data_IF_849131472749
#
_entry.id   IF_849131472749
#
_cell.length_a   1.000
_cell.length_b   1.000
_cell.length_c   1.000
_cell.angle_alpha   90.00
_cell.angle_beta   90.00
_cell.angle_gamma   90.00
#
_symmetry.space_group_name_H-M   'P 1'
#
loop_
_entity.id
_entity.type
_entity.pdbx_description
1 polymer ?
#
# COMPACT_ATOMS: atom_id res chain seq x y z
N UNK A 1 27.02 -6.13 28.27
CA UNK A 1 26.01 -6.95 27.46
C UNK A 1 25.80 -6.75 26.34
N UNK A 2 25.96 -7.08 24.91
CA UNK A 2 25.86 -7.04 23.79
C UNK A 2 23.89 -7.34 23.65
N UNK A 3 23.22 -6.36 23.83
CA UNK A 3 21.60 -6.86 23.70
C UNK A 3 21.56 -7.81 22.45
N UNK A 4 20.81 -8.39 22.38
CA UNK A 4 20.43 -9.50 21.49
C UNK A 4 19.79 -9.06 20.25
N UNK A 5 20.30 -9.17 19.02
CA UNK A 5 20.02 -7.98 18.15
C UNK A 5 18.49 -9.18 17.51
N UNK A 6 17.48 -8.14 17.50
CA UNK A 6 16.09 -7.94 16.59
C UNK A 6 16.56 -8.91 15.24
N UNK A 7 16.09 -10.03 15.61
CA UNK A 7 15.96 -10.82 13.87
C UNK A 7 14.69 -10.59 12.88
N UNK A 8 14.82 -10.43 11.66
CA UNK A 8 13.49 -10.83 10.99
C UNK A 8 13.69 -10.93 9.48
N UNK A 9 12.58 -11.40 9.17
CA UNK A 9 12.41 -12.16 7.59
C UNK A 9 12.34 -10.86 6.96
N UNK A 10 13.21 -11.08 5.99
CA UNK A 10 12.91 -10.31 4.55
C UNK A 10 12.47 -10.42 3.25
N UNK A 11 11.77 -9.75 2.67
CA UNK A 11 11.15 -9.76 1.26
C UNK A 11 12.32 -9.58 0.36
N UNK A 12 11.99 -10.28 -1.00
CA UNK A 12 13.42 -10.02 -1.98
C UNK A 12 13.29 -8.72 -2.75
N UNK A 13 14.38 -8.05 -2.94
CA UNK A 13 14.47 -6.74 -3.28
C UNK A 13 13.84 -6.02 -4.52
N UNK A 14 13.94 -4.69 -4.72
CA UNK A 14 13.46 -4.23 -5.91
C UNK A 14 14.64 -4.18 -6.99
N UNK A 15 14.35 -3.84 -8.03
CA UNK A 15 15.24 -3.52 -9.19
C UNK A 15 16.02 -2.40 -9.03
N UNK A 16 16.98 -2.22 -9.86
CA UNK A 16 18.86 -1.38 -9.57
C UNK A 16 18.13 0.17 -9.18
N UNK A 17 17.29 0.81 -10.12
CA UNK A 17 16.85 2.09 -9.70
C UNK A 17 16.33 2.30 -7.70
N UNK A 18 15.09 1.57 -7.93
CA UNK A 18 13.86 1.55 -6.62
C UNK A 18 15.08 1.30 -5.56
N UNK A 19 16.08 0.57 -5.78
CA UNK A 19 17.24 0.06 -5.02
C UNK A 19 17.62 1.12 -4.52
N UNK A 20 18.13 1.69 -5.45
CA UNK A 20 19.33 2.74 -5.35
C UNK A 20 18.09 4.10 -4.66
N UNK A 21 17.43 4.70 -4.88
CA UNK A 21 16.65 5.30 -4.13
C UNK A 21 16.82 4.73 -2.60
N UNK A 22 16.32 3.49 -2.75
CA UNK A 22 16.27 3.09 -0.84
C UNK A 22 16.95 3.08 0.21
N UNK A 23 18.38 2.97 -0.56
CA UNK A 23 19.79 2.90 0.16
C UNK A 23 20.23 4.23 0.15
N UNK A 24 19.62 5.50 -0.50
CA UNK A 24 20.12 6.50 -0.17
C UNK A 24 19.37 7.15 1.16
N UNK A 25 17.80 6.77 0.60
CA UNK A 25 16.69 7.07 1.70
C UNK A 25 17.36 6.59 2.93
N UNK A 26 17.47 5.44 2.87
CA UNK A 26 17.39 4.60 4.54
C UNK A 26 19.08 5.17 4.98
N UNK A 27 20.29 5.13 4.24
CA UNK A 27 21.45 6.26 4.81
C UNK A 27 20.77 7.38 5.35
N UNK A 28 20.24 8.00 5.00
CA UNK A 28 19.61 9.42 5.42
C UNK A 28 19.39 9.45 6.40
N UNK A 29 17.73 8.55 6.76
CA UNK A 29 17.23 8.46 7.96
C UNK A 29 17.90 8.23 8.84
N UNK A 30 18.73 6.58 8.47
CA UNK A 30 19.44 6.23 10.14
C UNK A 30 20.42 7.36 10.38
N UNK A 31 20.99 8.14 9.51
CA UNK A 31 21.91 9.22 10.06
C UNK A 31 20.98 10.14 10.95
N UNK A 32 19.76 10.53 10.19
CA UNK A 32 19.31 11.38 11.10
C UNK A 32 18.45 10.83 12.42
N UNK A 33 17.97 10.19 12.19
CA UNK A 33 17.66 9.23 13.65
C UNK A 33 18.87 9.64 14.78
N UNK A 34 19.97 8.78 14.25
CA UNK A 34 21.44 8.47 15.19
C UNK A 34 21.83 9.86 16.15
N UNK A 35 21.42 11.03 15.25
CA UNK A 35 21.62 12.70 15.49
C UNK A 35 21.00 12.67 16.59
N UNK A 36 19.91 12.59 16.85
CA UNK A 36 18.10 12.75 17.35
C UNK A 36 18.79 12.48 19.17
N UNK A 37 19.83 11.49 19.24
CA UNK A 37 20.27 10.73 20.72
C UNK A 37 18.93 10.36 21.01
N UNK A 38 18.31 9.64 20.57
CA UNK A 38 16.96 9.38 20.70
C UNK A 38 17.03 7.59 20.69
N UNK A 39 16.33 6.66 21.40
CA UNK A 39 16.25 4.96 20.90
C UNK A 39 15.57 4.63 20.07
N UNK A 40 15.84 4.20 18.78
CA UNK A 40 15.09 3.65 17.64
C UNK A 40 16.02 2.26 17.15
N UNK A 41 14.94 1.85 16.72
CA UNK A 41 15.39 0.44 16.04
C UNK A 41 15.35 1.07 14.42
N UNK A 42 15.84 0.65 12.95
CA UNK A 42 15.46 1.14 11.47
C UNK A 42 16.10 -0.46 10.84
N UNK A 43 14.60 -1.02 10.02
CA UNK A 43 15.26 -2.35 9.44
C UNK A 43 14.59 -1.89 8.33
N UNK A 44 15.02 -3.09 6.69
CA UNK A 44 14.76 -2.74 5.48
C UNK A 44 14.64 -4.27 4.93
N UNK A 45 13.30 -4.46 4.05
CA UNK A 45 12.45 -4.85 3.70
C UNK A 45 11.58 -6.08 4.92
N UNK A 46 11.64 -5.45 5.70
CA UNK A 46 10.86 -6.31 6.53
C UNK A 46 9.79 -7.11 6.27
N UNK A 47 9.98 -8.00 6.02
CA UNK A 47 8.35 -8.67 5.66
C UNK A 47 7.04 -8.66 6.13
N UNK A 48 7.14 -8.45 7.37
CA UNK A 48 5.66 -8.14 8.13
C UNK A 48 4.77 -6.79 7.92
N UNK A 49 6.15 -6.07 7.41
CA UNK A 49 5.11 -4.68 7.21
C UNK A 49 4.49 -4.51 5.64
N UNK A 50 4.45 -6.08 5.08
CA UNK A 50 3.55 -6.17 3.80
C UNK A 50 4.16 -5.55 2.52
N UNK A 51 3.11 -4.38 2.30
CA UNK A 51 3.28 -3.78 1.36
C UNK A 51 3.99 -1.83 1.58
N UNK A 52 4.88 -1.94 2.89
CA UNK A 52 5.58 -1.13 3.33
C UNK A 52 6.71 -1.26 3.62
N UNK A 53 7.29 -1.98 3.46
CA UNK A 53 8.48 -3.00 3.96
C UNK A 53 9.88 -2.48 3.86
N UNK A 54 9.95 -1.63 2.75
CA UNK A 54 11.05 -0.98 2.36
C UNK A 54 12.07 -0.48 3.50
N UNK A 55 11.72 0.63 4.29
CA UNK A 55 11.90 0.87 5.54
C UNK A 55 10.82 0.64 6.80
N UNK A 56 11.56 0.19 8.20
CA UNK A 56 10.48 -0.01 9.10
C UNK A 56 11.52 0.26 10.38
N UNK A 57 10.99 1.59 11.36
CA UNK A 57 11.63 2.35 12.23
C UNK A 57 11.01 1.90 13.39
N UNK A 58 11.24 1.52 14.35
CA UNK A 58 10.68 1.36 15.69
C UNK A 58 11.35 3.06 17.03
N UNK A 59 10.13 3.68 17.13
CA UNK A 59 10.37 5.00 17.90
C UNK A 59 10.92 4.41 19.42
N UNK A 60 12.06 4.69 20.04
CA UNK A 60 12.07 3.60 21.60
C UNK A 60 11.50 4.32 22.12
N UNK A 61 11.51 5.95 22.27
CA UNK A 61 10.66 6.65 23.42
C UNK A 61 9.09 6.50 22.97
N UNK A 62 8.60 6.59 22.36
CA UNK A 62 7.10 6.56 21.79
C UNK A 62 6.73 5.17 21.63
N UNK A 63 7.79 3.91 21.31
CA UNK A 63 7.33 2.67 21.83
C UNK A 63 6.24 2.13 20.16
N UNK A 64 6.38 3.43 19.43
CA UNK A 64 5.97 3.43 17.94
C UNK A 64 6.67 2.81 16.71
N UNK A 65 6.05 2.40 15.62
CA UNK A 65 6.48 1.88 14.43
C UNK A 65 5.89 3.31 13.33
N UNK A 66 7.05 3.26 12.69
CA UNK A 66 6.82 4.06 11.00
C UNK A 66 7.37 3.38 10.10
N UNK A 67 6.61 3.50 8.86
CA UNK A 67 6.48 2.75 8.08
C UNK A 67 6.81 3.55 6.83
N UNK A 68 7.77 3.22 5.70
CA UNK A 68 8.46 3.61 4.61
C UNK A 68 8.15 3.12 3.42
N UNK A 69 7.29 3.39 2.38
CA UNK A 69 7.13 2.75 1.13
C UNK A 69 7.86 4.07 0.34
N UNK A 70 8.75 3.64 -0.61
CA UNK A 70 9.72 4.54 -1.29
C UNK A 70 9.38 4.27 -2.83
N UNK A 71 8.79 4.92 -3.46
CA UNK A 71 8.21 5.15 -4.66
C UNK A 71 8.97 6.18 -5.57
N UNK A 72 9.74 5.37 -6.50
CA UNK A 72 10.45 6.79 -8.01
C UNK A 72 10.40 6.42 -8.71
N UNK A 73 9.81 7.81 -9.50
CA UNK A 73 9.87 7.85 -11.10
C UNK A 73 10.90 8.62 -11.64
N UNK A 74 11.57 7.96 -12.97
CA UNK A 74 12.05 8.58 -13.99
C UNK A 74 11.19 10.05 -14.25
N UNK A 75 10.71 10.32 -15.03
CA UNK A 75 9.63 11.04 -15.37
C UNK A 75 9.20 11.79 -14.21
N UNK A 76 9.38 13.04 -13.84
CA UNK A 76 8.78 13.48 -12.62
C UNK A 76 8.11 14.83 -13.57
N UNK A 77 7.55 14.79 -14.33
CA UNK A 77 6.83 15.50 -14.88
C UNK A 77 5.90 15.18 -14.58
N UNK A 78 4.79 13.67 -14.50
CA UNK A 78 3.84 12.82 -14.04
C UNK A 78 3.26 13.58 -13.04
N UNK A 79 1.95 13.63 -12.62
CA UNK A 79 1.48 13.76 -11.40
C UNK A 79 0.98 12.70 -10.92
N UNK A 80 0.66 12.25 -9.57
CA UNK A 80 -0.37 11.59 -9.49
C UNK A 80 -1.67 11.83 -8.96
N UNK A 81 -2.41 11.40 -9.87
CA UNK A 81 -3.81 11.64 -9.75
C UNK A 81 -4.97 11.00 -9.34
N UNK A 82 -5.77 11.28 -9.15
CA UNK A 82 -7.44 11.00 -8.46
C UNK A 82 -7.51 9.38 -8.71
N UNK A 83 -7.45 8.98 -9.93
CA UNK A 83 -7.63 7.80 -10.56
C UNK A 83 -6.32 6.89 -10.23
N UNK A 84 -5.10 7.67 -10.33
CA UNK A 84 -4.07 6.15 -9.80
C UNK A 84 -4.50 5.87 -8.26
N UNK A 85 -4.66 6.80 -7.39
CA UNK A 85 -5.33 6.50 -6.22
C UNK A 85 -6.27 4.84 -6.17
N UNK A 86 -7.01 5.35 -6.81
CA UNK A 86 -8.60 4.23 -6.64
C UNK A 86 -7.99 2.90 -7.66
N UNK A 87 -7.56 3.08 -8.51
CA UNK A 87 -7.12 1.85 -9.16
C UNK A 87 -6.51 0.59 -8.62
N UNK A 88 -7.01 -0.36 -8.27
CA UNK A 88 -5.98 -1.69 -8.01
C UNK A 88 -4.91 -1.96 -8.83
N UNK A 89 -4.49 -1.59 -10.01
CA UNK A 89 -3.23 -1.83 -10.83
C UNK A 89 -2.01 -1.03 -10.38
N UNK A 90 -2.03 0.38 -9.78
CA UNK A 90 -0.64 1.55 -9.79
C UNK A 90 -0.26 1.48 -8.71
N UNK A 91 0.43 2.05 -8.89
CA UNK A 91 1.85 2.42 -8.05
C UNK A 91 1.43 3.25 -6.48
N UNK A 92 0.19 4.01 -6.87
CA UNK A 92 -0.14 4.65 -5.71
C UNK A 92 -1.70 4.28 -5.25
N UNK A 93 -2.00 3.21 -5.61
CA UNK A 93 -3.37 2.24 -4.98
C UNK A 93 -3.64 2.35 -3.90
N UNK A 94 -4.27 3.19 -3.34
CA UNK A 94 -4.99 2.94 -2.04
C UNK A 94 -5.49 1.46 -1.55
N UNK A 95 -6.10 0.74 -2.70
CA UNK A 95 -7.05 -0.07 -2.18
C UNK A 95 -5.72 -1.58 -1.98
N UNK A 96 -4.57 -1.07 -2.55
CA UNK A 96 -3.73 -2.57 -2.30
C UNK A 96 -2.63 -1.99 -0.91
N UNK A 97 -2.59 -0.38 -0.61
CA UNK A 97 -2.19 -0.16 0.74
C UNK A 97 -3.41 -0.62 1.97
N UNK A 98 -4.89 0.10 1.38
CA UNK A 98 -5.51 -0.67 2.38
C UNK A 98 -5.57 -2.25 2.78
N UNK A 99 -5.76 -3.17 1.95
CA UNK A 99 -5.40 -4.06 2.09
C UNK A 99 -3.69 -4.87 2.69
N UNK A 100 -3.14 -4.45 2.55
CA UNK A 100 -1.71 -4.48 3.39
C UNK A 100 -1.76 -3.76 4.64
N UNK A 101 -2.81 -2.61 5.23
CA UNK A 101 -2.87 -1.93 6.62
C UNK A 101 -4.19 -3.15 7.14
N UNK A 102 -4.86 -3.42 6.61
CA UNK A 102 -5.56 -4.63 7.45
C UNK A 102 -4.98 -6.09 7.83
N UNK A 103 -3.77 -6.19 7.03
CA UNK A 103 -2.71 -7.40 6.87
C UNK A 103 -1.84 -6.63 8.34
N UNK A 104 -1.32 -5.67 8.52
CA UNK A 104 -0.64 -4.91 9.69
C UNK A 104 -1.42 -5.17 10.95
N UNK A 105 -2.60 -4.78 10.93
CA UNK A 105 -3.33 -4.66 12.24
C UNK A 105 -3.52 -6.37 13.19
N UNK A 106 -3.07 -6.91 11.98
CA UNK A 106 -3.30 -8.90 12.47
C UNK A 106 -1.38 -9.46 13.23
N UNK A 107 -0.62 -8.33 12.98
CA UNK A 107 0.51 -8.56 13.45
C UNK A 107 0.66 -7.99 14.68
N UNK A 108 1.76 -8.69 15.61
CA UNK A 108 1.95 -8.50 16.87
C UNK A 108 2.68 -6.73 17.28
N UNK A 109 3.67 -6.66 16.04
CA UNK A 109 4.39 -5.62 16.35
C UNK A 109 3.24 -3.74 15.84
N UNK A 110 2.11 -4.29 15.46
CA UNK A 110 1.95 -3.25 15.12
C UNK A 110 0.46 -2.99 15.80
N UNK A 111 0.06 -3.67 16.50
CA UNK A 111 -1.53 -3.67 17.49
C UNK A 111 -1.27 -2.49 18.31
N UNK A 112 -2.42 -2.80 18.73
CA UNK A 112 -2.68 -1.86 20.36
C UNK A 112 -2.12 -0.05 20.48
N UNK A 113 -2.44 0.31 19.04
CA UNK A 113 -1.47 2.08 18.91
C UNK A 113 0.06 2.04 18.75
N UNK A 114 0.88 0.98 18.69
CA UNK A 114 1.75 1.38 17.95
C UNK A 114 2.31 1.20 16.88
N UNK A 115 1.70 1.60 16.11
CA UNK A 115 1.63 1.55 14.84
C UNK A 115 1.36 3.39 14.58
N UNK A 116 2.55 3.74 13.98
CA UNK A 116 2.09 5.27 14.07
C UNK A 116 1.78 6.36 12.50
N UNK A 117 2.74 5.78 11.84
CA UNK A 117 2.65 6.24 10.61
C UNK A 117 3.13 5.28 9.62
N UNK A 118 2.56 5.44 8.29
CA UNK A 118 2.81 4.85 7.12
C UNK A 118 3.18 6.10 6.19
N UNK A 119 4.33 5.81 5.66
CA UNK A 119 4.47 6.89 4.54
C UNK A 119 5.13 6.39 3.06
N UNK A 120 4.15 7.10 2.39
CA UNK A 120 4.34 6.87 0.80
C UNK A 120 5.38 8.28 0.07
N UNK A 121 6.43 7.88 0.73
CA UNK A 121 7.76 8.23 -0.34
C UNK A 121 7.67 8.48 -1.82
N UNK A 122 7.69 9.27 -2.50
CA UNK A 122 7.70 10.23 -4.23
C UNK A 122 8.18 11.59 -4.15
N UNK A 123 8.80 11.17 -5.35
CA UNK A 123 9.63 12.22 -6.34
C UNK A 123 8.61 12.94 -6.71
N UNK A 124 7.52 11.79 -7.32
CA UNK A 124 6.07 12.87 -7.67
C UNK A 124 5.40 14.42 -7.11
N UNK A 125 5.10 14.95 -8.06
CA UNK A 125 3.75 15.59 -7.31
C UNK A 125 2.58 15.20 -7.45
N UNK A 126 1.96 15.58 -6.75
CA UNK A 126 0.37 15.38 -6.91
C UNK A 126 -0.44 16.58 -7.97
N UNK A 127 -1.51 15.88 -8.63
CA UNK A 127 -2.17 16.22 -9.56
C UNK A 127 -3.12 17.75 -8.20
N UNK A 128 -3.92 18.97 -9.23
CA UNK A 128 -4.76 19.84 -8.29
C UNK A 128 -5.75 18.74 -7.83
N UNK A 129 -6.71 17.97 -8.09
CA UNK A 129 -8.08 17.05 -7.92
C UNK A 129 -7.28 15.95 -6.91
N UNK A 130 -6.40 15.34 -6.59
CA UNK A 130 -5.48 15.01 -5.42
C UNK A 130 -5.26 16.27 -4.15
N UNK A 131 -5.22 17.01 -4.62
CA UNK A 131 -5.14 18.51 -3.27
C UNK A 131 -6.14 18.67 -2.90
N UNK A 132 -7.15 18.60 -3.37
CA UNK A 132 -8.51 18.69 -2.85
C UNK A 132 -9.37 17.52 -1.59
N UNK A 133 -9.04 16.63 -1.92
CA UNK A 133 -9.25 15.70 -0.80
C UNK A 133 -7.79 15.02 0.04
N UNK A 134 -6.98 16.25 0.02
CA UNK A 134 -5.83 16.11 1.03
C UNK A 134 -5.27 17.31 1.94
N UNK A 135 -4.75 17.30 2.57
CA UNK A 135 -4.37 18.29 3.84
C UNK A 135 -2.64 18.40 3.83
N UNK A 136 -2.22 19.71 3.99
CA UNK A 136 -0.38 19.44 4.21
C UNK A 136 -0.64 19.23 5.84
N UNK A 137 0.66 18.73 6.02
CA UNK A 137 0.66 18.20 7.21
C UNK A 137 1.96 19.41 7.68
N UNK A 138 2.45 19.97 8.27
CA UNK A 138 3.26 20.53 9.16
C UNK A 138 3.92 20.07 10.13
N UNK A 139 5.09 19.96 9.85
CA UNK A 139 6.32 19.17 10.21
C UNK A 139 6.46 19.63 11.70
N UNK A 140 5.96 19.92 12.53
CA UNK A 140 6.06 19.99 13.75
C UNK A 140 7.23 19.31 14.67
N UNK A 141 6.88 19.14 16.36
CA UNK A 141 8.26 19.35 16.71
C UNK A 141 8.35 17.57 16.80
N UNK A 142 7.43 16.64 15.81
CA UNK A 142 7.52 15.14 15.43
C UNK A 142 8.82 14.89 15.29
N UNK A 143 9.58 13.78 16.03
CA UNK A 143 10.44 13.34 15.48
C UNK A 143 11.38 12.75 14.27
N UNK A 144 9.69 11.78 14.17
CA UNK A 144 9.94 11.27 12.34
C UNK A 144 9.42 12.28 11.34
N UNK A 145 8.58 13.00 11.77
CA UNK A 145 7.82 13.75 10.09
C UNK A 145 9.43 14.42 9.74
N UNK A 146 9.95 14.98 10.83
CA UNK A 146 11.32 15.97 10.82
C UNK A 146 12.44 15.19 9.96
N UNK A 147 12.60 13.20 10.18
CA UNK A 147 13.59 13.07 9.67
C UNK A 147 12.86 12.63 7.97
N UNK A 148 12.05 13.56 7.60
CA UNK A 148 11.10 13.28 6.18
C UNK A 148 11.27 14.46 5.37
N UNK A 149 11.21 15.54 6.47
CA UNK A 149 11.60 16.67 6.17
C UNK A 149 13.19 17.05 5.08
N UNK A 150 12.75 17.27 3.87
CA UNK A 150 14.10 17.26 3.34
C UNK A 150 14.05 18.63 2.59
N UNK A 151 15.04 19.60 2.32
CA UNK A 151 14.94 20.73 1.39
C UNK A 151 15.78 20.41 0.47
N UNK A 152 15.63 20.78 -0.77
CA UNK A 152 16.04 20.61 -2.39
C UNK A 152 15.65 21.83 -2.99
N UNK A 153 16.85 22.53 -3.96
CA UNK A 153 16.59 23.56 -4.92
C UNK A 153 15.37 22.65 -6.14
N UNK A 154 14.75 23.60 -6.12
CA UNK A 154 14.06 23.46 -7.00
C UNK A 154 12.27 22.58 -6.88
N UNK A 155 12.54 21.92 -5.54
CA UNK A 155 11.56 21.39 -5.28
C UNK A 155 10.74 21.73 -4.19
N UNK A 156 9.48 21.28 -3.62
CA UNK A 156 8.63 21.53 -2.62
C UNK A 156 7.90 20.37 -2.18
N UNK A 157 9.03 19.95 -1.04
CA UNK A 157 8.53 18.53 -0.64
C UNK A 157 7.66 18.78 0.25
N UNK A 158 6.26 18.00 0.56
CA UNK A 158 5.10 18.62 0.93
C UNK A 158 4.68 17.05 1.53
N UNK A 159 4.56 17.02 2.73
CA UNK A 159 3.90 16.01 3.48
C UNK A 159 2.44 16.04 3.49
N UNK A 160 1.57 15.37 3.35
CA UNK A 160 -0.21 15.35 2.76
C UNK A 160 -0.88 14.52 3.50
N UNK A 161 -1.75 14.32 3.99
CA UNK A 161 -3.24 13.63 4.80
C UNK A 161 -4.25 13.76 4.10
N UNK A 162 -4.90 12.36 4.08
CA UNK A 162 -6.13 12.67 3.54
C UNK A 162 -7.37 12.80 3.98
N UNK A 163 -8.14 14.41 3.54
CA UNK A 163 -8.85 14.74 4.72
C UNK A 163 -10.39 13.71 4.76
N UNK A 164 -10.37 13.44 6.26
CA UNK A 164 -11.38 11.96 6.54
C UNK A 164 -12.69 12.91 6.07
N UNK A 165 -12.90 13.94 6.05
CA UNK A 165 -14.81 14.88 5.81
C UNK A 165 -14.75 14.62 4.15
N UNK A 166 -13.48 14.54 3.33
CA UNK A 166 -14.23 14.36 2.37
C UNK A 166 -14.87 12.85 1.82
N UNK A 167 -16.03 13.27 2.57
CA UNK A 167 -17.13 11.81 2.03
C UNK A 167 -17.13 11.52 0.50
N UNK A 168 -17.05 12.35 0.01
CA UNK A 168 -17.48 11.62 -1.53
C UNK A 168 -16.42 10.47 -2.36
N UNK A 169 -14.87 10.74 -1.94
CA UNK A 169 -13.67 10.35 -2.36
C UNK A 169 -13.87 9.15 -1.17
N UNK A 170 -13.95 9.48 -0.17
CA UNK A 170 -14.29 8.10 0.96
C UNK A 170 -15.25 6.86 0.62
N UNK A 171 -16.12 7.23 -0.17
CA UNK A 171 -17.48 6.29 -0.62
C UNK A 171 -16.67 5.46 -1.74
N UNK A 172 -16.15 6.43 -3.07
CA UNK A 172 -15.59 5.51 -3.76
C UNK A 172 -14.31 4.97 -3.59
N UNK A 173 -13.43 5.35 -2.58
CA UNK A 173 -12.74 4.18 -2.11
C UNK A 173 -12.89 3.02 -1.33
N UNK A 174 -14.09 3.14 -0.61
CA UNK A 174 -14.83 2.37 0.02
C UNK A 174 -15.16 1.46 -0.70
N UNK A 175 -15.99 1.52 -1.96
CA UNK A 175 -16.72 0.80 -3.33
C UNK A 175 -15.31 0.21 -3.49
N UNK A 176 -14.43 0.73 -4.03
CA UNK A 176 -13.23 -0.04 -4.94
C UNK A 176 -12.55 -1.48 -3.59
N UNK A 177 -12.99 -1.17 -2.32
CA UNK A 177 -11.94 -1.86 -1.56
C UNK A 177 -13.25 -3.01 -0.79
N UNK A 178 -14.16 -2.58 -1.47
CA UNK A 178 -15.23 -3.60 -0.82
C UNK A 178 -15.37 -4.74 -1.05
N UNK A 179 -15.37 -6.41 -0.63
CA UNK A 179 -15.58 -7.59 -1.39
C UNK A 179 -17.06 -7.12 -2.54
N UNK A 180 -17.98 -7.07 -2.02
CA UNK A 180 -19.34 -6.61 -2.67
C UNK A 180 -18.55 -5.99 -4.50
N UNK A 181 -17.77 -5.13 -4.39
CA UNK A 181 -17.14 -4.94 -5.38
C UNK A 181 -16.55 -6.01 -6.17
N UNK A 182 -15.58 -6.88 -5.75
CA UNK A 182 -15.03 -7.98 -6.53
C UNK A 182 -15.61 -8.71 -6.89
N UNK A 183 -16.86 -9.26 -6.31
CA UNK A 183 -17.56 -10.08 -6.87
C UNK A 183 -18.42 -9.51 -8.03
N UNK A 184 -18.63 -8.18 -7.79
CA UNK A 184 -19.86 -7.39 -8.59
C UNK A 184 -18.56 -7.94 -10.47
N UNK A 185 -17.34 -7.22 -10.30
CA UNK A 185 -16.41 -7.17 -11.54
C UNK A 185 -16.68 -9.17 -11.63
N UNK A 186 -16.05 -9.99 -11.24
CA UNK A 186 -15.83 -11.21 -11.03
C UNK A 186 -17.26 -11.95 -11.59
N UNK A 187 -18.40 -11.45 -11.86
CA UNK A 187 -19.38 -11.75 -11.78
C UNK A 187 -19.83 -10.95 -13.67
N UNK A 188 -19.49 -9.84 -13.37
CA UNK A 188 -19.50 -9.09 -15.02
C UNK A 188 -18.29 -9.83 -15.94
N UNK A 189 -17.18 -10.09 -15.67
CA UNK A 189 -16.05 -11.34 -16.23
C UNK A 189 -16.53 -12.43 -16.56
N UNK A 190 -17.18 -13.29 -15.67
CA UNK A 190 -17.66 -14.90 -16.33
C UNK A 190 -19.06 -14.49 -17.00
N UNK A 191 -19.48 -13.47 -17.08
CA UNK A 191 -20.80 -13.28 -18.00
C UNK A 191 -20.52 -13.10 -19.55
N UNK A 192 -19.61 -12.28 -19.30
CA UNK A 192 -18.65 -11.82 -20.63
C UNK A 192 -18.02 -12.73 -21.38
N UNK A 193 -16.71 -13.39 -20.45
CA UNK A 193 -16.12 -14.44 -20.54
C UNK A 193 -16.84 -15.83 -21.19
N UNK A 194 -18.11 -16.12 -20.88
CA UNK A 194 -19.12 -17.08 -20.51
C UNK A 194 -17.80 -18.61 -19.76
N UNK A 195 -17.67 -17.92 -18.91
CA UNK A 195 -16.73 -18.71 -17.99
C UNK A 195 -18.37 -19.43 -16.78
N UNK A 196 -17.64 -20.22 -15.91
CA UNK A 196 -18.82 -21.05 -15.09
C UNK A 196 -18.24 -20.23 -13.71
N UNK A 197 -19.29 -19.89 -13.53
CA UNK A 197 -19.07 -19.92 -11.74
C UNK A 197 -19.11 -21.06 -10.70
N UNK A 198 -18.27 -20.86 -9.56
CA UNK A 198 -17.55 -22.27 -9.02
C UNK A 198 -17.82 -21.74 -7.66
N UNK A 199 -17.68 -22.42 -6.65
CA UNK A 199 -17.80 -22.36 -5.07
C UNK A 199 -16.30 -23.05 -4.86
N UNK A 200 -15.39 -22.24 -5.51
CA UNK A 200 -13.62 -22.79 -4.68
C UNK A 200 -13.97 -22.17 -3.36
N UNK A 201 -13.28 -22.93 -2.25
CA UNK A 201 -13.18 -22.23 -1.52
C UNK A 201 -12.19 -20.67 -1.27
N UNK A 202 -11.26 -20.79 -1.93
CA UNK A 202 -10.73 -19.47 -2.29
C UNK A 202 -11.22 -18.63 -3.09
N UNK A 203 -12.10 -18.77 -3.53
CA UNK A 203 -13.30 -18.17 -4.64
C UNK A 203 -14.01 -16.63 -4.56
N UNK A 204 -14.05 -15.68 -5.13
CA UNK A 204 -14.78 -14.95 -4.28
C UNK A 204 -16.43 -15.14 -4.47
N UNK A 205 -16.59 -16.20 -5.00
CA UNK A 205 -18.01 -16.34 -4.80
C UNK A 205 -18.10 -17.58 -3.94
N UNK A 206 -17.35 -18.23 -3.15
CA UNK A 206 -17.51 -19.06 -2.02
C UNK A 206 -18.49 -18.04 -0.62
N UNK A 207 -17.96 -17.13 -0.40
CA UNK A 207 -18.12 -16.31 0.67
C UNK A 207 -20.06 -15.77 0.48
N UNK A 208 -20.10 -15.31 -1.14
CA UNK A 208 -21.10 -14.56 -0.91
C UNK A 208 -22.16 -15.72 -1.67
N UNK A 209 -22.06 -17.18 -1.77
CA UNK A 209 -23.23 -17.62 -2.56
C UNK A 209 -23.91 -17.95 -2.07
N UNK A 210 -24.44 -17.99 -0.53
CA UNK A 210 -26.05 -18.04 -0.29
C UNK A 210 -26.18 -16.71 -0.76
N UNK A 211 -25.54 -15.50 -0.31
CA UNK A 211 -26.43 -14.32 -1.01
C UNK A 211 -27.00 -14.10 -2.28
N UNK A 212 -25.64 -14.61 -2.85
CA UNK A 212 -26.14 -15.08 -4.58
C UNK A 212 -27.28 -15.67 -5.07
N UNK A 213 -27.80 -16.85 -4.58
CA UNK A 213 -28.58 -17.71 -4.85
C UNK A 213 -30.09 -17.54 -3.77
N UNK A 214 -29.76 -17.00 -2.57
CA UNK A 214 -31.21 -15.67 -2.30
C UNK A 214 -31.26 -14.81 -2.71
N UNK A 215 -30.67 -13.77 -3.50
CA UNK A 215 -31.22 -12.24 -3.92
C UNK A 215 -30.96 -12.28 -5.27
N UNK A 216 -29.82 -13.27 -6.25
CA UNK A 216 -29.71 -12.50 -7.00
C UNK A 216 -29.81 -13.77 -8.45
N UNK A 217 -30.05 -15.03 -8.06
CA UNK A 217 -29.76 -15.96 -9.20
C UNK A 217 -31.47 -17.18 -9.15
N UNK A 218 -32.16 -17.13 -9.91
CA UNK A 218 -32.64 -18.23 -9.89
C UNK A 218 -32.07 -19.51 -10.50
N UNK A 219 -31.98 -20.19 -9.84
CA UNK A 219 -30.91 -21.38 -10.22
C UNK A 219 -32.14 -22.47 -10.92
N UNK A 220 -33.26 -22.74 -11.31
CA UNK A 220 -33.63 -23.15 -11.93
C UNK A 220 -34.02 -22.83 -13.41
N UNK A 221 -34.56 -21.40 -13.51
CA UNK A 221 -34.54 -20.78 -14.58
C UNK A 221 -32.68 -20.42 -15.40
N UNK A 222 -31.99 -20.64 -14.04
CA UNK A 222 -30.38 -20.03 -14.70
C UNK A 222 -30.71 -18.83 -15.10
N UNK A 223 -31.17 -17.72 -14.53
CA UNK A 223 -31.51 -16.42 -14.81
C UNK A 223 -31.22 -15.27 -13.16
N UNK A 224 -31.48 -14.03 -13.67
CA UNK A 224 -31.34 -13.25 -12.48
C UNK A 224 -32.82 -13.17 -12.24
N UNK A 225 -32.31 -13.17 -11.10
CA UNK A 225 -34.25 -12.78 -9.69
C UNK A 225 -34.91 -11.57 -10.81
N UNK A 226 -35.98 -11.52 -10.36
CA UNK A 226 -36.81 -10.23 -11.33
C UNK A 226 -36.65 -9.03 -10.34
N UNK A 227 -37.30 -9.75 -9.01
CA UNK A 227 -36.67 -9.03 -8.02
C UNK A 227 -35.30 -7.95 -8.00
N UNK A 228 -34.46 -8.63 -8.28
CA UNK A 228 -33.22 -8.03 -8.50
C UNK A 228 -32.73 -6.77 -9.80
N UNK A 229 -33.35 -7.38 -10.72
CA UNK A 229 -33.35 -6.62 -12.30
C UNK A 229 -34.51 -5.47 -11.78
N UNK A 230 -35.31 -5.28 -11.24
CA UNK A 230 -36.64 -4.58 -10.82
C UNK A 230 -36.32 -3.10 -10.25
N UNK A 231 -35.16 -3.54 -8.98
CA UNK A 231 -34.98 -2.77 -7.75
C UNK A 231 -36.47 -2.75 -7.18
N UNK A 232 -36.20 -4.16 -6.34
CA UNK A 232 -37.36 -3.63 -5.25
C UNK A 232 -37.14 -2.76 -4.13
N UNK A 233 -38.06 -1.90 -3.70
CA UNK A 233 -37.85 -1.00 -2.52
C UNK A 233 -37.48 -1.77 -1.31
N UNK A 234 -37.67 -2.78 -0.91
CA UNK A 234 -37.63 -3.57 0.11
C UNK A 234 -35.72 -4.13 -0.12
N UNK A 235 -35.32 -4.35 -0.88
CA UNK A 235 -34.12 -4.12 -1.13
C UNK A 235 -33.21 -3.73 -0.32
N UNK A 236 -32.27 -4.40 0.46
CA UNK A 236 -31.43 -3.87 1.30
C UNK A 236 -30.24 -2.68 0.24
N UNK A 237 -30.25 -1.66 0.93
CA UNK A 237 -28.98 -0.57 0.27
C UNK A 237 -27.72 -1.04 -0.29
N UNK A 238 -27.27 -2.14 0.11
CA UNK A 238 -26.10 -2.89 -0.44
C UNK A 238 -26.30 -3.93 -1.02
N UNK A 239 -27.46 -3.93 -1.43
CA UNK A 239 -27.95 -5.23 -2.51
C UNK A 239 -28.15 -4.48 -4.02
N UNK A 240 -28.74 -2.96 -3.87
CA UNK A 240 -28.85 -1.66 -4.32
C UNK A 240 -27.19 -1.23 -4.77
N UNK A 241 -26.46 -1.84 -4.19
CA UNK A 241 -25.17 -1.21 -4.63
C UNK A 241 -24.26 -2.08 -5.27
N UNK A 242 -24.68 -3.86 -5.07
CA UNK A 242 -23.72 -4.61 -5.57
C UNK A 242 -24.22 -4.54 -6.94
N UNK A 243 -26.04 -4.11 -7.14
CA UNK A 243 -26.40 -4.08 -8.41
C UNK A 243 -26.12 -2.89 -9.44
N UNK A 244 -25.87 -2.17 -8.80
CA UNK A 244 -25.10 -0.60 -9.34
C UNK A 244 -23.57 -1.14 -10.04
N UNK A 245 -23.08 -1.58 -8.90
CA UNK A 245 -21.61 -1.98 -9.49
C UNK A 245 -21.21 -3.00 -10.44
N UNK A 246 -22.72 -3.80 -10.42
CA UNK A 246 -22.46 -4.90 -11.56
C UNK A 246 -22.68 -4.49 -13.00
N UNK A 247 -23.95 -3.46 -12.95
CA UNK A 247 -24.42 -2.67 -13.83
C UNK A 247 -23.14 -1.46 -14.67
N UNK A 248 -22.29 -0.85 -13.66
CA UNK A 248 -21.35 -0.30 -14.30
C UNK A 248 -20.40 -1.15 -14.85
N UNK A 249 -20.13 -2.08 -13.83
CA UNK A 249 -18.85 -2.93 -14.65
C UNK A 249 -19.51 -3.66 -16.36
N UNK A 250 -20.92 -3.96 -16.33
CA UNK A 250 -20.73 -4.37 -17.77
C UNK A 250 -20.90 -3.40 -18.76
N UNK A 251 -21.56 -2.41 -18.46
CA UNK A 251 -21.33 -1.36 -19.67
C UNK A 251 -20.32 -0.58 -19.33
N UNK A 252 -18.91 -0.81 -18.84
CA UNK A 252 -17.47 -0.73 -19.16
C UNK A 252 -17.09 -1.70 -19.94
N UNK A 253 -17.19 -3.03 -19.51
CA UNK A 253 -16.73 -3.80 -20.30
C UNK A 253 -17.50 -4.45 -22.05
N UNK A 254 -18.38 -3.96 -21.72
CA UNK A 254 -19.17 -4.15 -23.37
C UNK A 254 -19.02 -2.79 -23.68
N UNK A 255 -18.76 -1.98 -23.80
CA UNK A 255 -18.69 -0.31 -24.01
C UNK A 255 -20.36 -0.08 -24.64
N UNK A 256 -20.96 -0.13 -23.93
CA UNK A 256 -22.52 -0.22 -23.77
C UNK A 256 -22.78 1.12 -22.83
N UNK A 257 -23.18 2.55 -23.60
CA UNK A 257 -23.23 3.76 -22.78
C UNK A 257 -24.32 3.66 -22.30
N UNK A 258 -26.03 3.26 -22.90
CA UNK A 258 -27.29 2.60 -22.64
C UNK A 258 -27.63 1.29 -21.87
N UNK A 259 -26.72 0.22 -21.54
CA UNK A 259 -26.62 -0.33 -20.77
C UNK A 259 -28.02 -0.57 -19.50
N UNK A 260 -28.63 -1.29 -19.83
CA UNK A 260 -29.43 -1.45 -18.42
C UNK A 260 -29.29 -2.70 -17.91
N UNK A 261 -29.12 -2.56 -16.49
CA UNK A 261 -29.52 -4.01 -15.37
C UNK A 261 -30.74 -4.75 -15.72
N UNK A 262 -31.58 -4.15 -16.19
CA UNK A 262 -33.12 -4.38 -16.43
C UNK A 262 -32.56 -5.83 -17.90
N UNK A 263 -31.61 -5.20 -18.56
CA UNK A 263 -31.80 -6.00 -19.88
C UNK A 263 -30.66 -7.41 -19.83
N UNK A 264 -30.58 -7.75 -18.43
CA UNK A 264 -29.21 -8.79 -18.12
C UNK A 264 -30.15 -10.28 -18.46
N UNK A 265 -31.06 -10.42 -18.08
CA UNK A 265 -32.21 -11.56 -18.67
C UNK A 265 -32.50 -11.93 -20.62
N UNK A 266 -32.23 -10.21 -20.63
CA UNK A 266 -32.81 -10.79 -21.93
C UNK A 266 -30.96 -10.63 -22.73
N UNK A 267 -30.58 -9.78 -22.65
CA UNK A 267 -29.05 -10.65 -22.92
C UNK A 267 -28.71 -11.95 -22.98
N UNK A 268 -28.98 -12.68 -21.92
CA UNK A 268 -28.24 -13.53 -21.83
C UNK A 268 -29.51 -15.03 -22.51
N UNK A 269 -30.51 -14.75 -22.77
CA UNK A 269 -31.66 -15.53 -23.42
C UNK A 269 -31.07 -14.92 -25.30
N UNK A 270 -31.00 -13.84 -25.40
CA UNK A 270 -30.04 -13.96 -27.08
C UNK A 270 -29.03 -14.22 -26.77
N UNK A 271 -28.11 -14.64 -26.18
CA UNK A 271 -26.66 -15.48 -26.29
C UNK A 271 -25.77 -14.70 -26.44
N UNK A 272 -25.63 -13.46 -26.01
CA UNK A 272 -24.88 -12.25 -26.28
C UNK A 272 -24.01 -12.30 -24.65
N UNK A 273 -24.42 -12.53 -23.76
CA UNK A 273 -23.94 -12.87 -22.70
C UNK A 273 -24.76 -14.44 -22.00
N UNK A 274 -23.80 -14.97 -20.81
CA UNK A 274 -23.87 -16.53 -20.91
C UNK A 274 -23.75 -16.49 -19.08
N UNK A 275 -24.80 -16.90 -18.77
CA UNK A 275 -24.42 -17.11 -16.93
C UNK A 275 -24.49 -18.78 -16.79
N UNK A 276 -23.32 -19.27 -16.23
CA UNK A 276 -22.75 -20.99 -16.50
C UNK A 276 -22.49 -21.22 -14.81
N UNK A 277 -23.13 -22.13 -14.20
CA UNK A 277 -22.51 -22.70 -13.12
C UNK A 277 -21.96 -23.85 -13.28
N UNK A 278 -20.91 -24.21 -11.93
CA UNK A 278 -20.53 -25.36 -11.99
C UNK A 278 -21.55 -25.93 -11.42
N UNK A 279 -21.02 -27.78 -11.04
CA UNK A 279 -22.60 -28.82 -10.50
C UNK A 279 -22.17 -28.05 -9.01
N UNK A 280 -21.25 -27.70 -8.71
CA UNK A 280 -21.27 -27.61 -7.15
C UNK A 280 -21.71 -26.52 -6.98
N UNK A 281 -21.66 -25.64 -7.68
CA UNK A 281 -22.57 -24.11 -7.12
C UNK A 281 -24.04 -24.48 -7.24
N UNK A 282 -24.78 -25.32 -7.95
CA UNK A 282 -26.23 -25.55 -8.08
C UNK A 282 -26.79 -26.60 -6.72
N UNK A 283 -25.76 -27.14 -6.49
CA UNK A 283 -26.07 -28.57 -5.37
C UNK A 283 -25.92 -28.18 -4.15
N UNK A 284 -25.10 -27.54 -3.52
CA UNK A 284 -24.96 -26.74 -2.62
C UNK A 284 -25.81 -25.63 -2.03
N UNK A 285 -27.23 -26.46 -2.22
CA UNK A 285 -28.09 -25.32 -1.30
C UNK A 285 -28.08 -25.44 -0.02
N UNK A 286 -27.65 -24.34 0.80
CA UNK A 286 -26.99 -23.93 1.86
C UNK A 286 -27.35 -25.09 3.16
N UNK A 287 -27.21 -25.89 3.43
CA UNK A 287 -27.41 -27.02 4.82
C UNK A 287 -27.36 -25.54 5.75
N UNK A 288 -28.27 -24.74 6.05
CA UNK A 288 -27.96 -24.12 7.65
C UNK A 288 -26.87 -24.78 8.61
N UNK A 289 -25.79 -24.02 8.25
CA UNK A 289 -24.90 -23.82 9.79
C UNK A 289 -25.03 -23.24 10.92
N UNK A 290 -25.42 -23.37 11.59
CA UNK A 290 -25.24 -22.81 12.98
C UNK A 290 -24.32 -21.23 13.01
N UNK A 291 -23.85 -20.88 11.93
CA UNK A 291 -23.45 -19.71 12.68
C UNK A 291 -24.36 -18.44 11.83
N UNK A 292 -24.12 -17.46 11.91
CA UNK A 292 -25.37 -16.40 11.99
C UNK A 292 -24.93 -15.94 9.95
N UNK A 293 -26.11 -16.36 9.78
CA UNK A 293 -25.94 -15.93 8.46
C UNK A 293 -25.68 -14.52 8.02
N UNK A 294 -24.30 -14.51 7.45
CA UNK A 294 -23.78 -12.83 7.13
C UNK A 294 -24.77 -12.16 5.75
N UNK A 295 -24.87 -11.01 5.81
CA UNK A 295 -25.65 -10.39 4.91
C UNK A 295 -24.80 -9.25 4.12
N UNK A 296 -25.58 -8.82 2.88
CA UNK A 296 -24.59 -8.23 2.13
C UNK A 296 -23.82 -6.56 2.98
N UNK A 297 -24.72 -6.16 3.84
CA UNK A 297 -23.42 -5.45 4.41
C UNK A 297 -22.51 -5.27 5.11
N UNK A 298 -22.39 -7.17 5.67
CA UNK A 298 -21.12 -7.50 6.37
C UNK A 298 -19.80 -7.71 5.27
N UNK A 299 -20.03 -7.20 3.96
CA UNK A 299 -19.30 -7.03 3.52
C UNK A 299 -18.74 -5.89 2.66
N UNK A 300 -19.77 -4.72 3.27
CA UNK A 300 -19.36 -3.40 3.09
C UNK A 300 -18.07 -3.02 4.13
N UNK A 301 -16.92 -2.48 3.48
CA UNK A 301 -15.91 -1.81 4.57
C UNK A 301 -16.59 -0.84 4.92
N UNK A 302 -16.12 -0.62 6.52
CA UNK A 302 -16.95 0.60 7.14
C UNK A 302 -15.76 1.85 7.26
N UNK A 303 -16.59 3.29 7.03
CA UNK A 303 -15.51 4.07 6.84
C UNK A 303 -14.64 4.86 8.07
N UNK A 304 -15.01 4.29 9.50
CA UNK A 304 -14.49 4.05 10.32
C UNK A 304 -13.04 3.20 10.10
N UNK A 305 -13.24 2.00 9.40
CA UNK A 305 -11.85 1.62 9.48
C UNK A 305 -10.92 2.30 8.37
N UNK A 306 -11.49 2.93 6.97
CA UNK A 306 -11.14 4.27 6.08
C UNK A 306 -10.42 5.09 6.70
N UNK A 307 -11.31 5.27 7.54
CA UNK A 307 -10.71 6.58 8.23
C UNK A 307 -9.56 6.23 9.85
N UNK A 308 -9.36 5.53 10.23
CA UNK A 308 -8.04 4.67 10.53
C UNK A 308 -7.32 4.72 9.78
N UNK A 309 -6.91 4.27 8.69
CA UNK A 309 -5.96 4.01 7.70
C UNK A 309 -5.50 5.56 7.48
N UNK A 310 -6.47 6.39 7.02
CA UNK A 310 -6.42 7.53 6.35
C UNK A 310 -5.24 8.44 7.99
N UNK A 311 -5.50 8.09 8.78
CA UNK A 311 -5.22 8.42 9.93
C UNK A 311 -3.92 8.27 10.39
N UNK A 312 -3.40 7.17 9.78
CA UNK A 312 -1.69 6.85 9.74
C UNK A 312 -1.28 7.31 8.53
N UNK A 313 -1.83 7.13 7.28
CA UNK A 313 -0.70 7.28 5.62
C UNK A 313 -1.04 9.18 5.66
N UNK A 314 0.13 8.64 5.38
CA UNK A 314 0.84 10.19 5.13
C UNK A 314 1.94 9.63 3.70
N UNK A 315 1.75 10.87 2.53
CA UNK A 315 2.10 10.58 1.32
C UNK A 315 2.94 11.81 0.88
N UNK A 316 4.20 11.72 1.36
CA UNK A 316 5.36 12.49 1.27
C UNK A 316 5.16 12.70 -0.67
N UNK A 317 5.49 14.16 -0.89
CA UNK A 317 5.05 14.38 -2.53
C UNK A 317 6.22 15.04 -2.39
N UNK A 318 6.41 15.31 -3.99
CA UNK A 318 7.64 15.83 -4.54
C UNK A 318 9.00 16.08 -3.94
N UNK A 319 9.17 14.87 -3.51
CA UNK A 319 10.50 14.46 -2.50
C UNK A 319 11.50 14.70 -3.58
N UNK A 320 13.23 14.72 -2.85
CA UNK A 320 14.04 14.38 -3.24
C UNK A 320 14.21 13.14 -4.06
N UNK A 321 14.97 12.87 -5.46
CA UNK A 321 14.89 11.71 -6.09
C UNK A 321 16.37 11.15 -5.63
N UNK A 322 16.70 10.15 -6.28
CA UNK A 322 18.40 9.31 -5.65
C UNK A 322 19.29 10.02 -5.94
N UNK A 323 19.20 11.10 -6.89
CA UNK A 323 20.25 11.74 -7.09
C UNK A 323 20.51 13.06 -6.11
N UNK A 324 19.78 13.63 -6.04
CA UNK A 324 19.08 14.99 -5.20
C UNK A 324 19.17 13.81 -3.81
N UNK A 325 18.93 12.90 -3.17
CA UNK A 325 19.44 12.74 -1.99
C UNK A 325 20.65 12.28 -1.67
N UNK A 326 21.57 11.41 -2.70
CA UNK A 326 22.86 11.72 -2.50
C UNK A 326 23.84 12.91 -2.36
N UNK A 327 23.28 14.12 -3.37
CA UNK A 327 23.82 15.17 -2.85
C UNK A 327 23.46 16.12 -1.34
N UNK A 328 22.34 15.68 -1.21
CA UNK A 328 21.64 15.81 0.39
C UNK A 328 22.58 15.03 1.39
N UNK A 329 22.83 13.46 1.20
CA UNK A 329 23.33 12.93 2.18
C UNK A 329 24.81 12.73 2.37
N UNK A 330 25.34 13.82 1.34
CA UNK A 330 26.87 13.64 1.40
C UNK A 330 27.32 15.36 1.75
N UNK A 331 26.11 16.15 1.87
CA UNK A 331 26.59 17.77 2.95
C UNK A 331 25.94 17.16 4.68
N UNK A 332 24.80 16.78 4.52
CA UNK A 332 24.05 16.56 5.81
C UNK A 332 25.15 15.32 6.89
N UNK A 333 25.27 13.85 5.96
CA UNK A 333 25.95 12.87 6.73
C UNK A 333 27.72 13.07 6.53
N UNK A 334 28.13 13.28 5.73
CA UNK A 334 29.69 13.31 5.83
C UNK A 334 30.23 15.01 6.03
N UNK A 335 29.19 15.73 5.74
CA UNK A 335 30.06 17.19 5.15
C UNK A 335 30.33 17.50 4.43
N UNK A 336 31.62 19.16 4.05
CA UNK A 336 32.55 19.09 3.02
C UNK A 336 33.64 18.55 3.16
N UNK A 337 34.35 17.18 3.40
CA UNK A 337 35.42 17.27 4.20
C UNK A 337 36.53 16.68 2.79
N UNK A 338 37.72 16.55 2.81
CA UNK A 338 38.87 16.69 1.86
C UNK A 338 38.53 14.77 1.00
N UNK A 339 37.78 13.85 1.81
CA UNK A 339 37.89 12.68 1.27
C UNK A 339 36.04 12.54 1.62
N UNK A 340 35.16 12.87 1.24
CA UNK A 340 33.61 12.91 1.58
C UNK A 340 33.46 11.63 0.57
N UNK A 341 33.68 11.65 -0.38
CA UNK A 341 33.53 11.11 -1.80
C UNK A 341 33.88 9.15 -1.22
N UNK A 342 34.90 9.01 -0.86
CA UNK A 342 35.37 7.93 -0.41
C UNK A 342 34.72 7.44 1.00
N UNK A 343 34.12 8.42 1.75
CA UNK A 343 33.71 8.18 3.33
C UNK A 343 32.80 7.72 3.30
N UNK A 344 31.65 8.67 2.06
CA UNK A 344 30.29 8.21 1.48
C UNK A 344 30.25 6.73 0.52
N UNK A 345 31.47 6.44 -0.44
CA UNK A 345 30.68 5.06 -0.71
C UNK A 345 31.68 3.99 0.57
N UNK A 346 32.19 4.24 1.22
CA UNK A 346 32.75 2.99 2.29
C UNK A 346 31.30 2.63 3.41
N UNK A 347 30.79 4.00 3.56
CA UNK A 347 29.64 4.09 4.31
C UNK A 347 28.31 3.37 3.79
N UNK A 348 28.05 3.46 2.13
CA UNK A 348 27.33 2.64 1.32
C UNK A 348 27.41 1.78 1.14
N UNK A 349 28.86 1.41 0.70
CA UNK A 349 29.06 -0.45 0.63
C UNK A 349 28.61 -1.23 2.26
N UNK A 350 28.20 -0.44 4.05
CA UNK A 350 28.12 -1.18 4.75
C UNK A 350 26.91 -1.43 4.72
N UNK A 351 25.89 -0.22 4.21
CA UNK A 351 24.32 0.00 4.27
C UNK A 351 23.93 -0.93 3.16
N UNK A 352 24.95 -0.80 1.77
CA UNK A 352 24.51 -1.86 1.17
C UNK A 352 24.19 -3.74 1.41
N UNK A 353 25.36 -3.97 2.05
CA UNK A 353 25.37 -4.94 2.60
C UNK A 353 24.40 -5.80 3.82
N UNK A 354 24.11 -4.76 4.23
CA UNK A 354 23.15 -5.09 5.23
C UNK A 354 21.65 -4.99 4.69
N UNK A 355 21.74 -4.38 3.34
CA UNK A 355 20.36 -3.97 2.48
C UNK A 355 20.18 -4.95 1.80
N UNK A 356 21.23 -6.41 1.24
CA UNK A 356 21.23 -7.11 0.62
C UNK A 356 21.28 -8.72 1.69
N UNK A 357 21.63 -8.83 2.93
CA UNK A 357 21.79 -9.76 3.57
C UNK A 357 20.57 -10.38 3.68
N UNK A 358 20.72 -11.71 3.48
CA UNK A 358 19.28 -12.71 3.13
C UNK A 358 18.49 -13.14 4.72
N UNK A 359 19.61 -12.63 5.68
CA UNK A 359 18.59 -12.23 6.70
C UNK A 359 18.37 -10.47 7.61
N UNK A 360 17.11 -10.20 8.16
CA UNK A 360 17.29 -9.19 8.21
C UNK A 360 17.74 -8.77 9.93
N UNK A 361 18.19 -7.83 9.82
CA UNK A 361 18.49 -7.28 11.44
C UNK A 361 18.44 -5.49 11.82
N UNK A 362 17.58 -5.69 12.48
CA UNK A 362 16.66 -4.23 13.20
C UNK A 362 18.79 -3.62 13.65
N UNK A 363 19.00 -2.33 12.92
CA UNK A 363 20.18 -1.53 13.62
C UNK A 363 19.85 -0.37 14.40
N UNK A 364 20.45 0.34 15.00
CA UNK A 364 20.16 1.52 15.93
C UNK A 364 21.32 2.43 15.99
N UNK A 365 21.62 3.47 16.78
CA UNK A 365 22.36 4.10 17.03
C UNK A 365 24.08 3.80 17.60
N UNK A 366 24.23 2.84 17.56
CA UNK A 366 25.81 2.21 18.44
C UNK A 366 25.95 1.48 16.86
N UNK A 367 24.96 0.73 15.91
CA UNK A 367 25.51 0.16 14.87
C UNK A 367 26.01 1.40 14.17
N UNK A 368 25.04 2.61 13.74
CA UNK A 368 25.50 3.54 13.24
C UNK A 368 26.74 4.32 13.24
N UNK A 369 26.98 4.21 14.34
CA UNK A 369 28.81 4.62 15.31
C UNK A 369 29.63 3.63 14.19
N UNK A 370 29.14 2.24 14.81
CA UNK A 370 30.09 1.72 14.19
C UNK A 370 30.97 1.28 12.34
N UNK A 371 29.14 1.72 12.11
CA UNK A 371 29.63 1.59 10.32
C UNK A 371 30.35 3.23 9.96
N UNK A 372 30.20 4.01 10.87
CA UNK A 372 30.93 5.41 10.53
C UNK A 372 32.76 5.23 11.00
N UNK A 373 32.16 4.59 12.17
CA UNK A 373 33.82 4.19 12.39
C UNK A 373 34.45 3.28 11.29
N UNK A 374 34.25 1.75 11.32
CA UNK A 374 35.12 1.34 10.30
C UNK A 374 35.23 1.89 8.93
N UNK A 375 34.21 2.78 8.21
CA UNK A 375 34.55 3.22 7.29
C UNK A 375 35.51 3.88 6.94
N UNK A 376 35.90 5.25 8.04
CA UNK A 376 36.77 6.33 8.59
C UNK A 376 38.34 5.38 8.72
N UNK A 377 38.02 4.38 9.53
CA UNK A 377 39.32 3.44 9.41
C UNK A 377 40.06 2.58 8.14
N UNK A 378 38.99 2.48 7.32
CA UNK A 378 39.41 1.60 6.05
C UNK A 378 40.29 2.79 5.06
N UNK A 379 39.53 3.98 5.29
CA UNK A 379 40.53 5.44 4.53
C UNK A 379 41.10 5.68 4.68
N UNK A 380 41.68 5.67 6.13
CA UNK A 380 42.91 6.20 6.83
C UNK A 380 43.90 5.21 6.78
N UNK A 381 43.90 3.60 6.50
CA UNK A 381 44.88 2.84 6.41
C UNK A 381 45.00 2.52 4.65
N UNK A 382 44.13 2.62 3.66
CA UNK A 382 44.52 3.18 2.51
C UNK A 382 45.45 4.10 2.04
N UNK A 383 45.28 5.50 2.71
CA UNK A 383 45.94 6.51 2.60
C UNK A 383 47.18 6.47 2.93
N UNK A 384 47.47 5.99 4.46
CA UNK A 384 48.63 5.28 5.19
C UNK A 384 49.41 4.13 3.97
N UNK A 385 48.76 3.63 3.24
CA UNK A 385 49.52 2.10 2.74
C UNK A 385 49.51 2.98 1.04
N UNK A 386 49.21 4.20 0.73
CA UNK A 386 49.57 4.77 -0.42
C UNK A 386 50.95 5.54 -0.71
N UNK A 387 50.75 5.99 0.98
CA UNK A 387 51.97 7.12 1.15
C UNK A 387 53.22 6.35 1.46
N UNK A 388 52.80 5.09 1.86
CA UNK A 388 54.08 3.75 2.22
C UNK A 388 54.98 3.16 0.76
N UNK A 389 53.66 3.68 -0.12
CA UNK A 389 54.26 3.20 -1.54
C UNK A 389 54.86 4.26 -2.63
N UNK A 390 54.99 5.56 -2.32
CA UNK A 390 55.34 6.67 -2.93
C UNK A 390 56.82 6.74 -1.87
#
# INVERSE_FOLDING_TARGET
MEEARKLYKKNPGSGTEGYLNQLRLSTLYFSRLATTGKPFEIGVEVATAGKFDDIVMYLGDEQQYCLVQAKHKQDETKRITLDDLLKTTTEYSLPKYFDSFRGLKREVFYQAGRLKYIVIYTNLKVDENVKKVMEPVLVNADTFLNTLNVQCGGKEPTLYRFNTDYIEFIEQLIDRISPICEVARKLAEQLVQRKKISINPNGVFHEFHSLLVRDVFDLDRQLFRDEFLTSNPEMSIYLHKFRYLLERTLRSILKLDEFSITDLNRLILTGKLKLLFETGFVSKIVSQSAKPSKDWGDYRVKRTEVNEFFQHLILAADQPNFIELEAITKVEVFGLKEYVDEYMRAVFDQVDRWIRDGEGVFLNANDWKRICSNSLARITDTTISTMLKE
#
